data_IF_414124538500
#
_entry.id   IF_414124538500
#
_cell.length_a   1.000
_cell.length_b   1.000
_cell.length_c   1.000
_cell.angle_alpha   90.00
_cell.angle_beta   90.00
_cell.angle_gamma   90.00
#
_symmetry.space_group_name_H-M   'P 1'
#
loop_
_entity.id
_entity.type
_entity.pdbx_description
1 polymer ?
#
# COMPACT_ATOMS: atom_id res chain seq x y z
N UNK A 1 64.81 -53.58 -7.80
CA UNK A 1 64.17 -53.85 -6.47
C UNK A 1 63.01 -53.11 -6.06
N UNK A 2 61.30 -54.57 -5.97
CA UNK A 2 60.06 -53.40 -5.24
C UNK A 2 60.09 -53.60 -4.29
N UNK A 3 60.62 -52.60 -3.47
CA UNK A 3 60.07 -51.84 -2.08
C UNK A 3 58.29 -52.39 -2.07
N UNK A 4 58.64 -53.35 -1.26
CA UNK A 4 57.11 -53.84 -0.26
C UNK A 4 56.46 -52.46 -0.05
N UNK A 5 55.42 -51.69 0.16
CA UNK A 5 55.08 -50.69 0.45
C UNK A 5 54.40 -51.41 2.44
N UNK A 6 54.77 -50.16 3.20
CA UNK A 6 54.47 -50.11 4.89
C UNK A 6 53.04 -50.61 4.84
N UNK A 7 52.72 -51.96 5.38
CA UNK A 7 51.46 -52.44 6.10
C UNK A 7 50.09 -50.88 6.44
N UNK A 8 48.94 -50.74 6.74
CA UNK A 8 48.38 -49.65 6.80
C UNK A 8 48.34 -49.72 8.56
N UNK A 9 48.27 -48.43 9.35
CA UNK A 9 48.10 -48.51 10.42
C UNK A 9 47.02 -48.60 10.67
N UNK A 10 46.88 -49.35 12.36
CA UNK A 10 45.71 -49.73 12.79
C UNK A 10 44.72 -48.70 12.50
N UNK A 11 43.21 -49.17 12.42
CA UNK A 11 41.92 -48.32 12.83
C UNK A 11 42.04 -47.50 14.04
N UNK A 12 41.71 -46.52 14.46
CA UNK A 12 40.93 -46.21 15.57
C UNK A 12 39.93 -46.91 15.79
N UNK A 13 39.86 -46.71 17.04
CA UNK A 13 38.66 -47.47 17.94
C UNK A 13 38.01 -46.62 17.61
N UNK A 14 36.56 -47.65 17.39
CA UNK A 14 35.46 -46.19 17.21
C UNK A 14 34.85 -46.21 15.46
N UNK A 15 35.81 -46.30 13.93
CA UNK A 15 35.94 -45.87 13.24
C UNK A 15 35.89 -47.21 12.28
N UNK A 16 34.70 -48.16 13.04
CA UNK A 16 34.09 -49.58 12.23
C UNK A 16 33.54 -48.92 10.54
N UNK A 17 33.22 -49.78 10.35
CA UNK A 17 32.31 -49.92 9.37
C UNK A 17 31.12 -49.27 9.98
N UNK A 18 30.75 -48.05 8.91
CA UNK A 18 28.91 -47.35 9.44
C UNK A 18 28.20 -48.56 9.16
N UNK A 19 27.36 -48.53 10.17
CA UNK A 19 26.39 -49.12 9.80
C UNK A 19 25.78 -48.93 8.15
N UNK A 20 25.28 -49.84 7.48
CA UNK A 20 24.35 -49.60 6.89
C UNK A 20 23.38 -48.71 7.05
N UNK A 21 23.64 -47.59 6.80
CA UNK A 21 21.68 -46.69 6.89
C UNK A 21 20.85 -47.24 6.29
N UNK A 22 19.57 -47.38 6.91
CA UNK A 22 18.57 -48.18 6.70
C UNK A 22 17.97 -47.36 6.02
N UNK A 23 18.19 -47.86 4.57
CA UNK A 23 16.82 -47.22 3.48
C UNK A 23 15.94 -48.12 3.75
N UNK A 24 14.93 -48.55 4.53
CA UNK A 24 13.83 -49.36 3.91
C UNK A 24 13.07 -48.33 3.66
N UNK A 25 11.78 -49.01 2.26
CA UNK A 25 11.00 -47.80 2.19
C UNK A 25 9.82 -47.75 3.14
N UNK A 26 9.59 -47.73 4.31
CA UNK A 26 8.71 -47.44 4.91
C UNK A 26 9.61 -46.14 5.81
N UNK A 27 11.05 -46.15 6.32
CA UNK A 27 11.48 -45.28 6.90
C UNK A 27 11.88 -43.83 5.64
N UNK A 28 12.06 -43.91 4.19
CA UNK A 28 11.87 -43.14 3.39
C UNK A 28 10.70 -42.45 3.65
N UNK A 29 9.18 -43.14 3.05
CA UNK A 29 7.98 -42.91 3.86
C UNK A 29 7.34 -42.50 4.40
N UNK A 30 8.50 -42.65 5.41
CA UNK A 30 8.29 -41.62 7.28
C UNK A 30 9.13 -40.23 7.26
N UNK A 31 9.91 -40.30 6.46
CA UNK A 31 11.04 -38.87 6.30
C UNK A 31 10.31 -38.15 5.64
N UNK A 32 9.73 -38.50 4.51
CA UNK A 32 8.75 -37.48 3.20
C UNK A 32 7.38 -37.40 4.10
N UNK A 33 6.62 -38.29 4.78
CA UNK A 33 5.27 -37.34 5.58
C UNK A 33 6.03 -36.35 6.34
N UNK A 34 6.76 -36.45 7.13
CA UNK A 34 6.91 -35.54 8.20
C UNK A 34 7.69 -34.03 7.39
N UNK A 35 8.49 -34.24 6.27
CA UNK A 35 9.03 -33.41 5.86
C UNK A 35 7.03 -32.26 5.36
N UNK A 36 7.10 -33.40 4.62
CA UNK A 36 5.57 -32.48 4.48
C UNK A 36 4.58 -32.29 5.31
N UNK A 37 4.36 -32.82 6.23
CA UNK A 37 4.45 -32.35 7.41
C UNK A 37 4.24 -31.01 8.10
N UNK A 38 5.81 -30.90 8.28
CA UNK A 38 6.36 -29.36 8.56
C UNK A 38 6.32 -28.50 7.32
N UNK A 39 6.19 -29.04 6.34
CA UNK A 39 5.77 -28.13 5.26
C UNK A 39 4.75 -27.53 5.63
N UNK A 40 3.69 -28.25 5.55
CA UNK A 40 2.15 -27.79 5.80
C UNK A 40 1.96 -26.88 7.04
N UNK A 41 2.63 -27.42 8.13
CA UNK A 41 2.33 -26.38 9.36
C UNK A 41 3.20 -25.54 8.82
N UNK A 42 4.64 -25.23 8.31
CA UNK A 42 5.03 -23.92 8.53
C UNK A 42 4.14 -22.47 7.45
N UNK A 43 3.17 -23.49 6.74
CA UNK A 43 2.55 -22.82 5.29
C UNK A 43 1.00 -22.01 6.31
N UNK A 44 0.59 -22.59 7.49
CA UNK A 44 -0.30 -22.08 8.25
C UNK A 44 -0.11 -20.70 9.61
N UNK A 45 1.38 -20.79 9.07
CA UNK A 45 1.80 -19.21 10.07
C UNK A 45 1.68 -18.28 9.43
N UNK A 46 0.53 -17.42 9.36
CA UNK A 46 -0.09 -15.60 9.05
C UNK A 46 1.17 -15.07 9.26
N UNK A 47 1.72 -14.24 8.47
CA UNK A 47 2.34 -13.26 8.71
C UNK A 47 1.75 -12.29 9.61
N UNK A 48 2.55 -11.49 10.95
CA UNK A 48 2.44 -10.72 11.41
C UNK A 48 1.12 -9.39 10.48
N UNK A 49 0.44 -8.66 11.17
CA UNK A 49 -0.34 -7.76 10.39
C UNK A 49 0.48 -6.90 9.50
N UNK A 50 1.22 -6.12 10.39
CA UNK A 50 2.30 -5.08 9.34
C UNK A 50 3.12 -5.33 8.59
N UNK A 51 3.45 -6.83 8.39
CA UNK A 51 4.12 -7.55 7.29
C UNK A 51 3.46 -7.76 6.44
N UNK A 52 2.34 -8.10 6.03
CA UNK A 52 0.90 -7.65 5.14
C UNK A 52 0.76 -6.70 4.44
N UNK A 53 0.83 -5.65 5.28
CA UNK A 53 0.53 -4.18 4.94
C UNK A 53 1.67 -3.63 4.37
N UNK A 54 2.92 -4.03 4.64
CA UNK A 54 4.15 -3.46 3.38
C UNK A 54 4.34 -4.34 2.98
N UNK A 55 4.13 -5.72 2.75
CA UNK A 55 3.87 -5.90 0.94
C UNK A 55 2.90 -5.50 0.31
N UNK A 56 1.60 -5.15 1.03
CA UNK A 56 0.43 -4.89 0.38
C UNK A 56 0.84 -3.32 -0.49
N UNK A 57 1.17 -2.55 0.50
CA UNK A 57 1.58 -1.03 0.13
C UNK A 57 2.22 -1.33 -1.25
N UNK A 58 3.73 -1.86 -1.08
CA UNK A 58 5.15 -1.96 -1.88
C UNK A 58 4.15 -2.89 -3.07
N UNK A 59 3.18 -3.75 -3.21
CA UNK A 59 3.43 -4.71 -4.07
C UNK A 59 2.18 -3.74 -5.23
N UNK A 60 1.62 -3.11 -4.55
CA UNK A 60 0.36 -2.30 -5.57
C UNK A 60 0.69 -0.68 -5.84
N UNK A 61 1.97 0.02 -5.14
CA UNK A 61 2.41 1.12 -5.15
C UNK A 61 2.47 1.83 -6.73
N UNK A 62 2.99 1.36 -7.12
CA UNK A 62 3.50 1.42 -8.64
C UNK A 62 2.02 1.94 -9.54
N UNK A 63 1.16 1.03 -9.34
CA UNK A 63 0.03 0.83 -9.98
C UNK A 63 -1.28 1.75 -9.43
N UNK A 64 -0.84 2.46 -8.36
CA UNK A 64 -1.55 3.36 -7.60
C UNK A 64 -1.06 4.85 -6.87
N UNK A 65 0.01 4.89 -7.89
CA UNK A 65 1.14 5.98 -7.84
C UNK A 65 0.66 7.68 -7.74
N UNK A 66 -0.56 7.53 -8.39
CA UNK A 66 -1.20 8.39 -8.51
C UNK A 66 -2.11 9.25 -7.42
N UNK A 67 -2.36 7.97 -6.91
CA UNK A 67 -3.48 8.01 -5.66
C UNK A 67 -3.07 8.17 -4.16
N UNK A 68 -1.70 7.74 -4.25
CA UNK A 68 -0.49 8.10 -3.12
C UNK A 68 -0.10 9.26 -3.24
N UNK A 69 0.23 9.93 -4.65
CA UNK A 69 0.62 11.44 -4.45
C UNK A 69 -0.44 12.47 -4.46
N UNK A 70 -1.37 12.11 -4.49
CA UNK A 70 -2.70 13.05 -4.22
C UNK A 70 -2.97 12.71 -2.91
N UNK A 71 -3.19 11.68 -2.23
CA UNK A 71 -3.14 11.82 -0.62
C UNK A 71 -2.16 12.60 0.05
N UNK A 72 -0.79 12.17 -0.47
CA UNK A 72 0.25 13.04 -0.10
C UNK A 72 0.01 14.54 -0.13
N UNK A 73 -0.07 14.96 -1.27
CA UNK A 73 -0.92 16.88 -1.51
C UNK A 73 -1.79 17.16 -0.37
N UNK A 74 -2.70 16.37 -0.30
CA UNK A 74 -4.04 16.63 0.72
C UNK A 74 -2.93 16.92 1.89
N UNK A 75 -2.29 15.60 2.67
CA UNK A 75 -1.49 15.70 3.76
C UNK A 75 -0.87 16.66 3.96
N UNK A 76 -0.12 17.23 2.65
CA UNK A 76 0.86 18.41 3.28
C UNK A 76 0.29 19.78 3.14
N UNK A 77 -0.99 19.79 2.10
CA UNK A 77 -1.48 21.23 1.79
C UNK A 77 -2.22 21.14 3.25
N UNK A 78 -3.20 19.77 4.24
CA UNK A 78 -4.01 20.61 5.10
C UNK A 78 -2.83 20.67 6.64
N UNK A 79 -1.96 19.92 6.70
CA UNK A 79 -0.55 20.47 7.62
C UNK A 79 -0.64 22.03 7.24
N UNK A 80 -0.44 22.61 6.08
CA UNK A 80 0.47 23.58 5.98
C UNK A 80 -0.70 24.91 6.61
N UNK A 81 -1.93 24.23 6.72
CA UNK A 81 -2.91 25.56 7.19
C UNK A 81 -3.17 25.16 8.29
N UNK A 82 -2.01 24.53 9.27
CA UNK A 82 -1.92 24.42 10.89
C UNK A 82 -0.59 25.02 10.83
N UNK A 83 0.42 25.82 9.84
CA UNK A 83 1.83 26.06 10.21
C UNK A 83 1.50 27.44 11.04
N UNK A 84 2.45 27.82 11.66
CA UNK A 84 2.32 28.74 12.96
C UNK A 84 2.25 30.07 12.38
N UNK A 85 2.11 30.41 10.74
CA UNK A 85 2.26 31.82 10.19
C UNK A 85 0.35 31.76 9.51
N UNK A 86 -0.18 31.87 9.56
CA UNK A 86 -1.81 31.88 9.16
C UNK A 86 -1.56 32.24 7.42
N UNK A 87 -1.94 31.30 6.75
CA UNK A 87 -1.62 31.46 5.37
C UNK A 87 -2.81 32.29 5.22
N UNK A 88 -4.54 32.08 5.04
CA UNK A 88 -5.30 33.17 4.87
C UNK A 88 -5.06 34.63 5.77
N UNK A 89 -4.50 34.94 6.59
CA UNK A 89 -3.96 35.89 6.93
C UNK A 89 -3.20 36.79 6.11
N UNK A 90 -2.16 36.30 5.60
CA UNK A 90 -0.79 36.65 4.80
C UNK A 90 -1.48 36.36 3.51
N UNK A 91 -2.20 35.64 3.15
CA UNK A 91 -2.30 35.21 1.49
C UNK A 91 -3.67 35.96 1.12
N UNK A 92 -3.31 37.43 0.24
CA UNK A 92 -4.77 37.68 -0.77
C UNK A 92 -5.70 36.48 -1.31
N UNK A 93 -4.86 35.42 -1.94
CA UNK A 93 -5.50 34.44 -2.44
C UNK A 93 -6.58 33.63 -1.69
N UNK A 94 -6.36 33.62 -0.45
CA UNK A 94 -7.17 32.60 0.60
C UNK A 94 -8.37 33.37 0.33
N UNK A 95 -8.75 34.90 0.62
CA UNK A 95 -9.65 35.38 0.59
C UNK A 95 -11.06 35.14 0.62
N UNK A 96 -11.35 34.30 -0.62
CA UNK A 96 -12.57 33.42 -0.67
C UNK A 96 -12.46 32.15 0.09
N UNK A 97 -11.54 31.84 0.21
CA UNK A 97 -11.58 30.17 0.93
C UNK A 97 -12.02 30.88 2.30
N UNK A 98 -11.34 31.89 3.35
CA UNK A 98 -11.60 32.05 4.43
C UNK A 98 -13.25 32.62 4.50
N UNK A 99 -13.68 33.13 3.73
CA UNK A 99 -15.18 33.67 3.87
C UNK A 99 -16.63 32.60 4.06
N UNK A 100 -16.04 31.29 3.66
CA UNK A 100 -16.87 30.05 4.02
C UNK A 100 -16.41 29.36 5.35
N UNK A 101 -14.96 29.02 5.77
CA UNK A 101 -14.85 28.37 7.12
C UNK A 101 -13.64 29.31 7.63
N UNK A 102 -13.03 28.37 8.32
CA UNK A 102 -12.12 29.12 9.08
C UNK A 102 -10.53 28.17 8.60
N UNK A 103 -9.60 28.86 8.44
CA UNK A 103 -8.03 28.19 8.02
C UNK A 103 -8.09 26.88 8.36
N UNK A 104 -8.50 26.37 10.21
CA UNK A 104 -8.16 25.16 10.82
C UNK A 104 -9.59 24.22 10.66
N UNK A 105 -10.52 24.75 10.38
CA UNK A 105 -11.70 23.90 9.55
C UNK A 105 -11.49 23.19 7.82
N UNK A 106 -10.41 24.16 7.26
CA UNK A 106 -10.36 23.51 6.06
C UNK A 106 -8.97 23.04 5.68
N UNK A 107 -8.08 23.28 6.83
CA UNK A 107 -7.26 22.25 7.12
C UNK A 107 -7.31 20.59 7.72
N UNK A 108 -8.67 20.84 8.96
CA UNK A 108 -9.21 19.13 9.42
C UNK A 108 -10.29 18.55 7.91
N UNK A 109 -10.38 19.49 7.46
CA UNK A 109 -11.70 18.40 5.42
C UNK A 109 -10.04 18.43 4.82
N UNK A 110 -9.08 18.41 4.66
CA UNK A 110 -8.19 17.82 3.92
C UNK A 110 -7.21 16.90 4.70
N UNK A 111 -6.52 16.94 6.21
CA UNK A 111 -6.39 15.52 6.90
C UNK A 111 -7.44 14.48 6.49
N UNK A 112 -8.80 14.89 7.40
CA UNK A 112 -9.61 14.17 6.59
C UNK A 112 -9.88 13.25 5.57
N UNK A 113 -9.85 13.94 4.71
CA UNK A 113 -9.46 12.97 3.64
C UNK A 113 -8.38 12.41 3.47
N UNK A 114 -7.68 13.17 3.57
CA UNK A 114 -6.58 12.38 3.56
C UNK A 114 -5.75 10.90 4.58
N UNK A 115 -6.59 10.96 5.63
CA UNK A 115 -6.65 10.05 6.59
C UNK A 115 -7.50 8.83 5.94
N UNK A 116 -9.02 9.10 5.44
CA UNK A 116 -9.82 8.09 4.93
C UNK A 116 -9.04 7.50 3.62
N UNK A 117 -8.45 8.19 2.93
CA UNK A 117 -7.86 8.12 1.81
C UNK A 117 -6.47 6.78 2.04
N UNK A 118 -5.36 7.08 2.61
CA UNK A 118 -4.98 6.49 3.22
C UNK A 118 -5.21 4.81 4.31
N UNK A 119 -6.25 5.01 4.49
CA UNK A 119 -6.58 3.72 5.27
C UNK A 119 -7.23 3.23 4.11
N UNK A 120 -7.94 3.61 2.96
CA UNK A 120 -8.48 2.77 1.96
C UNK A 120 -6.86 2.09 0.71
N UNK A 121 -5.95 3.41 0.84
CA UNK A 121 -5.20 1.99 0.23
C UNK A 121 -4.18 1.44 0.75
N UNK A 122 -3.90 1.62 2.25
CA UNK A 122 -3.35 0.69 3.06
C UNK A 122 -3.91 -0.76 3.16
N UNK A 123 -5.36 -0.85 3.38
CA UNK A 123 -6.17 -1.87 3.15
C UNK A 123 -6.52 -2.50 2.06
N UNK A 124 -6.23 -1.77 0.94
CA UNK A 124 -6.57 -2.28 -0.56
C UNK A 124 -5.62 -3.49 -0.65
N UNK A 125 -4.14 -2.71 -0.55
CA UNK A 125 -2.47 -3.46 -0.81
C UNK A 125 -2.53 -4.94 0.40
N UNK A 126 -3.40 -5.09 0.98
CA UNK A 126 -3.24 -6.09 2.34
C UNK A 126 -4.26 -7.27 2.62
N UNK A 127 -5.53 -6.71 2.21
CA UNK A 127 -6.97 -7.71 2.30
C UNK A 127 -7.22 -8.00 0.47
N UNK A 128 -6.92 -8.61 -0.28
CA UNK A 128 -7.36 -9.43 -1.38
C UNK A 128 -8.85 -9.55 -1.08
N UNK A 129 -9.68 -9.08 -1.15
CA UNK A 129 -11.22 -9.37 -1.39
C UNK A 129 -11.84 -7.83 -0.18
N UNK A 130 -11.25 -7.00 0.06
CA UNK A 130 -11.66 -5.86 0.47
C UNK A 130 -12.84 -5.51 -0.40
N UNK A 131 -14.07 -5.14 -0.40
CA UNK A 131 -15.12 -5.00 -1.44
C UNK A 131 -14.93 -3.76 -1.77
N UNK A 132 -15.18 -2.74 -0.24
CA UNK A 132 -15.47 -1.30 -0.19
C UNK A 132 -14.54 -0.61 -0.45
N UNK A 133 -13.40 -1.06 -0.93
CA UNK A 133 -11.93 0.05 -1.06
C UNK A 133 -12.08 1.37 -2.31
N UNK A 134 -12.35 -0.14 -3.51
CA UNK A 134 -12.59 0.95 -4.80
C UNK A 134 -13.79 2.39 -3.94
N UNK A 135 -14.41 1.97 -3.37
CA UNK A 135 -16.08 2.83 -3.10
C UNK A 135 -15.35 3.90 -2.20
N UNK A 136 -14.29 3.36 -1.22
CA UNK A 136 -14.06 4.69 -0.50
C UNK A 136 -13.10 5.82 -1.26
N UNK A 137 -12.21 4.76 -1.99
CA UNK A 137 -10.90 5.62 -3.11
C UNK A 137 -12.24 6.39 -3.58
N UNK A 138 -12.73 6.04 -4.54
CA UNK A 138 -14.25 7.11 -5.53
C UNK A 138 -14.50 7.91 -4.48
N UNK A 139 -15.19 7.85 -3.09
CA UNK A 139 -15.60 8.68 -2.54
C UNK A 139 -14.86 10.09 -1.72
N UNK A 140 -13.55 9.44 -1.40
CA UNK A 140 -12.40 10.35 -1.40
C UNK A 140 -11.88 11.32 -2.16
N UNK A 141 -12.18 10.81 -3.70
CA UNK A 141 -11.08 11.61 -4.78
C UNK A 141 -12.63 12.35 -4.89
N UNK A 142 -13.89 12.35 -4.83
CA UNK A 142 -14.82 13.21 -5.41
C UNK A 142 -14.74 14.59 -4.24
N UNK A 143 -15.00 13.88 -2.86
CA UNK A 143 -14.46 15.24 -1.89
C UNK A 143 -13.16 15.91 -2.12
N UNK A 144 -12.01 15.40 -2.33
CA UNK A 144 -11.12 15.89 -2.83
C UNK A 144 -10.89 16.93 -3.91
N UNK A 145 -11.52 16.47 -5.47
CA UNK A 145 -11.99 17.25 -6.35
C UNK A 145 -12.59 18.77 -5.97
N UNK A 146 -13.99 18.64 -4.86
CA UNK A 146 -14.43 19.69 -4.84
C UNK A 146 -13.20 20.34 -3.53
N UNK A 147 -12.64 19.93 -3.06
CA UNK A 147 -11.58 20.77 -2.08
C UNK A 147 -10.33 21.04 -2.82
N UNK A 148 -10.04 20.89 -4.10
CA UNK A 148 -9.13 21.86 -4.68
C UNK A 148 -9.68 22.35 -5.42
N UNK A 149 -10.70 22.27 -6.34
CA UNK A 149 -11.73 23.69 -6.73
C UNK A 149 -11.52 24.22 -6.27
N UNK A 150 -11.93 24.43 -4.62
CA UNK A 150 -11.98 25.84 -4.07
C UNK A 150 -11.22 26.07 -3.65
N UNK A 151 -9.86 25.84 -3.93
CA UNK A 151 -8.25 26.39 -3.59
C UNK A 151 -7.95 26.73 -5.25
N UNK A 152 -8.27 26.49 -6.17
CA UNK A 152 -8.23 27.10 -7.28
C UNK A 152 -9.23 28.41 -7.54
N UNK A 153 -10.43 28.31 -6.90
CA UNK A 153 -11.22 29.27 -7.31
C UNK A 153 -10.76 29.95 -6.84
N UNK A 154 -10.37 29.85 -5.50
CA UNK A 154 -10.03 31.04 -4.58
C UNK A 154 -8.97 31.65 -5.14
N UNK A 155 -7.46 31.07 -5.83
CA UNK A 155 -6.68 31.76 -7.00
C UNK A 155 -7.33 32.34 -8.22
N UNK A 156 -8.09 31.98 -8.64
CA UNK A 156 -8.86 32.75 -9.66
C UNK A 156 -9.10 33.80 -9.53
N UNK A 157 -10.20 34.13 -8.59
CA UNK A 157 -11.10 35.06 -8.03
C UNK A 157 -9.91 36.42 -6.80
N UNK A 158 -8.52 35.87 -6.67
CA UNK A 158 -7.81 37.12 -6.09
C UNK A 158 -7.12 37.87 -7.23
N UNK A 159 -7.18 37.62 -8.42
CA UNK A 159 -6.50 38.84 -9.47
C UNK A 159 -5.29 38.41 -9.81
N UNK A 160 -4.40 37.06 -8.62
CA UNK A 160 -3.07 36.79 -8.23
C UNK A 160 -3.04 35.54 -9.39
N UNK A 161 -3.14 35.62 -10.81
CA UNK A 161 -3.57 34.67 -11.62
C UNK A 161 -1.90 34.31 -11.52
N UNK A 162 -1.29 33.11 -10.68
CA UNK A 162 -0.12 32.77 -11.13
C UNK A 162 -0.05 31.06 -11.11
N UNK A 163 0.92 30.59 -11.27
CA UNK A 163 1.74 29.57 -11.00
C UNK A 163 0.48 28.50 -10.20
N UNK A 164 0.36 29.32 -9.25
CA UNK A 164 -0.94 28.33 -7.90
C UNK A 164 -2.08 28.12 -8.85
N UNK A 165 -2.77 28.67 -9.55
CA UNK A 165 -4.03 28.84 -10.02
C UNK A 165 -4.18 26.93 -11.09
N UNK A 166 -2.96 27.21 -11.75
CA UNK A 166 -2.82 26.22 -12.64
C UNK A 166 -1.96 24.86 -11.94
N UNK A 167 -1.25 25.14 -10.63
CA UNK A 167 -1.16 23.97 -10.47
C UNK A 167 -1.85 23.14 -9.37
N UNK A 168 -2.81 23.62 -8.80
CA UNK A 168 -4.19 23.16 -8.05
C UNK A 168 -5.47 23.04 -8.99
N UNK A 169 -5.53 23.28 -10.29
CA UNK A 169 -6.36 22.40 -10.73
C UNK A 169 -5.70 21.49 -11.20
N UNK A 170 -4.51 21.22 -11.75
CA UNK A 170 -3.88 19.87 -12.32
C UNK A 170 -4.36 18.94 -11.09
N UNK A 171 -3.78 19.36 -10.18
CA UNK A 171 -4.45 18.63 -8.76
C UNK A 171 -5.73 18.12 -8.78
N UNK A 172 -6.67 19.17 -8.96
CA UNK A 172 -8.23 18.67 -9.15
C UNK A 172 -8.36 17.45 -10.42
N UNK A 173 -7.70 18.27 -11.45
CA UNK A 173 -7.76 16.94 -12.51
C UNK A 173 -7.09 15.57 -12.32
N UNK A 174 -6.28 15.55 -11.73
CA UNK A 174 -5.46 14.25 -11.20
C UNK A 174 -6.52 13.43 -10.20
N UNK A 175 -7.42 14.10 -9.03
CA UNK A 175 -8.18 14.08 -8.39
C UNK A 175 -9.75 12.82 -8.96
N UNK A 176 -9.91 14.05 -10.31
CA UNK A 176 -10.90 13.43 -11.39
C UNK A 176 -10.67 11.89 -12.41
N UNK A 177 -9.28 12.04 -12.36
CA UNK A 177 -8.69 11.00 -13.02
C UNK A 177 -8.71 9.83 -12.33
N UNK A 178 -8.30 10.04 -10.84
CA UNK A 178 -7.87 8.71 -9.61
C UNK A 178 -9.67 8.53 -9.17
N UNK A 179 -10.25 9.21 -9.19
CA UNK A 179 -12.08 8.75 -9.51
C UNK A 179 -12.59 8.01 -10.26
N UNK A 180 -12.58 8.65 -11.58
CA UNK A 180 -12.60 7.55 -12.83
C UNK A 180 -12.10 6.27 -12.78
N UNK A 181 -11.40 6.05 -12.46
CA UNK A 181 -10.24 4.35 -12.27
C UNK A 181 -10.45 4.16 -11.20
N UNK A 182 -11.06 4.60 -10.01
CA UNK A 182 -11.87 3.98 -9.06
C UNK A 182 -13.10 3.52 -8.85
N UNK A 183 -13.94 4.51 -9.97
CA UNK A 183 -15.25 3.81 -10.59
C UNK A 183 -14.70 2.51 -11.18
N UNK A 184 -14.02 2.26 -12.05
CA UNK A 184 -14.22 1.47 -13.03
C UNK A 184 -13.27 0.17 -12.34
N UNK A 185 -12.81 0.61 -11.37
CA UNK A 185 -12.45 -0.60 -10.47
C UNK A 185 -13.31 -1.33 -9.33
N UNK A 186 -14.28 -0.56 -9.21
CA UNK A 186 -16.10 -0.80 -8.62
C UNK A 186 -16.58 -2.09 -10.02
N UNK A 187 -16.49 -1.69 -10.84
CA UNK A 187 -17.27 -2.48 -12.19
C UNK A 187 -16.83 -3.53 -12.28
N UNK A 188 -15.24 -3.51 -12.21
CA UNK A 188 -14.36 -4.95 -12.12
C UNK A 188 -14.40 -5.82 -11.23
N UNK A 189 -14.52 -5.53 -10.01
CA UNK A 189 -15.10 -6.31 -8.84
C UNK A 189 -16.73 -6.61 -8.75
N UNK A 190 -17.46 -5.99 -9.45
CA UNK A 190 -19.07 -6.33 -9.80
C UNK A 190 -19.00 -7.48 -10.35
N UNK A 191 -18.22 -7.25 -11.56
CA UNK A 191 -18.54 -8.20 -12.90
C UNK A 191 -17.59 -9.43 -12.48
N UNK A 192 -16.89 -9.38 -11.78
CA UNK A 192 -15.71 -10.92 -11.29
C UNK A 192 -16.99 -11.84 -10.45
N UNK A 193 -17.54 -11.03 -9.90
CA UNK A 193 -18.64 -11.61 -8.55
C UNK A 193 -19.93 -12.32 -9.43
N UNK A 194 -20.53 -11.70 -10.58
CA UNK A 194 -21.45 -12.13 -11.44
C UNK A 194 -21.41 -13.34 -12.26
N UNK A 195 -19.61 -13.33 -12.66
CA UNK A 195 -19.04 -14.11 -13.37
C UNK A 195 -19.24 -15.63 -12.39
N UNK A 196 -18.48 -15.47 -11.06
CA UNK A 196 -18.56 -16.84 -9.92
C UNK A 196 -19.79 -17.45 -9.64
N UNK A 197 -20.64 -16.72 -10.04
CA UNK A 197 -22.19 -16.86 -9.15
C UNK A 197 -23.42 -17.79 -10.36
N UNK A 198 -22.47 -17.65 -12.09
CA UNK A 198 -23.54 -18.49 -12.87
C UNK A 198 -22.95 -19.97 -13.09
#
# INVERSE_FOLDING_TARGET
>A
MHAALPDPAPMPPGFGPREPVDRSPALEAAMVLTVLRLHASARTVRPPLWRRLWRGVIGHFRLRFPEWWAMGELLLFGWTLYSAVPVFAVSPNMTVMAAWMSEETWGECFLAVAAIRFAALAVNGTFRGFRFSPHIRAASSFVAIFLWLQVSWAMLLSGVGGTGLRTYAWVAALELFNFICAIRDTGRVEGRRAGDAG
#
